data_IF_514314877259
#
_entry.id   IF_514314877259
#
_cell.length_a   1.000
_cell.length_b   1.000
_cell.length_c   1.000
_cell.angle_alpha   90.00
_cell.angle_beta   90.00
_cell.angle_gamma   90.00
#
_symmetry.space_group_name_H-M   'P 1'
#
loop_
_entity.id
_entity.type
_entity.pdbx_description
1 polymer ?
#
# COMPACT_ATOMS: atom_id res chain seq x y z
N UNK A 1 20.37 35.66 -17.38
CA UNK A 1 19.14 36.10 -18.11
C UNK A 1 18.24 34.70 -18.21
N UNK A 2 19.40 34.31 -19.41
CA UNK A 2 19.27 33.64 -20.69
C UNK A 2 19.65 31.96 -19.69
N UNK A 3 20.56 31.56 -19.10
CA UNK A 3 20.99 30.39 -17.92
C UNK A 3 19.62 30.21 -17.68
N UNK A 4 18.66 30.80 -16.51
CA UNK A 4 17.60 30.43 -16.51
C UNK A 4 16.55 29.59 -17.33
N UNK A 5 16.35 30.27 -18.38
CA UNK A 5 15.22 30.22 -19.45
C UNK A 5 15.85 28.61 -19.97
N UNK A 6 17.21 28.42 -20.14
CA UNK A 6 17.55 26.87 -20.54
C UNK A 6 17.41 26.36 -19.62
N UNK A 7 18.03 26.52 -18.20
CA UNK A 7 17.50 24.99 -17.24
C UNK A 7 16.04 25.11 -16.75
N UNK A 8 15.67 25.71 -17.54
CA UNK A 8 13.85 25.66 -17.02
C UNK A 8 13.63 24.73 -18.17
N UNK A 9 13.67 24.86 -19.62
CA UNK A 9 13.18 24.05 -20.86
C UNK A 9 13.79 22.80 -21.18
N UNK A 10 15.33 22.54 -20.34
CA UNK A 10 15.96 21.12 -20.37
C UNK A 10 15.16 20.76 -18.70
N UNK A 11 14.52 21.44 -17.68
CA UNK A 11 14.34 20.34 -16.87
C UNK A 11 12.70 20.56 -17.57
N UNK A 12 11.98 20.86 -17.49
CA UNK A 12 11.13 20.75 -18.27
C UNK A 12 10.53 19.35 -19.75
N UNK A 13 11.34 19.32 -20.19
CA UNK A 13 11.64 18.23 -21.39
C UNK A 13 12.53 17.33 -20.58
N UNK A 14 12.97 16.74 -20.00
CA UNK A 14 13.71 15.92 -18.79
C UNK A 14 12.50 15.34 -18.00
N UNK A 15 11.77 16.26 -17.09
CA UNK A 15 11.10 15.76 -16.36
C UNK A 15 9.41 15.38 -17.42
N UNK A 16 9.52 15.89 -18.38
CA UNK A 16 8.04 14.86 -19.29
C UNK A 16 8.44 14.09 -19.69
N UNK A 17 10.06 13.76 -20.24
CA UNK A 17 10.46 12.82 -20.80
C UNK A 17 10.63 11.52 -20.12
N UNK A 18 10.94 11.62 -18.13
CA UNK A 18 10.67 11.07 -17.30
C UNK A 18 9.64 10.41 -17.11
N UNK A 19 8.10 11.31 -17.42
CA UNK A 19 7.12 11.43 -17.04
C UNK A 19 6.92 10.15 -18.09
N UNK A 20 7.34 10.08 -19.19
CA UNK A 20 6.82 9.41 -20.55
C UNK A 20 7.18 7.91 -20.31
N UNK A 21 8.55 7.82 -19.30
CA UNK A 21 9.05 6.38 -19.23
C UNK A 21 8.36 5.64 -17.82
N UNK A 22 8.04 6.31 -16.83
CA UNK A 22 7.61 6.28 -15.74
C UNK A 22 6.44 5.66 -15.99
N UNK A 23 5.32 6.88 -17.11
CA UNK A 23 3.42 6.43 -17.01
C UNK A 23 2.94 4.96 -16.84
N UNK A 24 4.14 4.02 -17.21
CA UNK A 24 3.72 2.10 -16.89
C UNK A 24 4.30 1.45 -15.68
N UNK A 25 5.44 2.66 -15.23
CA UNK A 25 5.63 2.37 -13.54
C UNK A 25 4.96 3.17 -12.58
N UNK A 26 4.19 4.01 -12.64
CA UNK A 26 3.53 4.71 -11.99
C UNK A 26 1.50 3.75 -11.79
N UNK A 27 1.56 3.40 -13.41
CA UNK A 27 0.36 2.46 -13.81
C UNK A 27 0.63 1.22 -12.65
N UNK A 28 1.64 0.79 -12.44
CA UNK A 28 2.03 -0.88 -12.33
C UNK A 28 2.05 -0.32 -10.38
N UNK A 29 2.50 0.75 -10.19
CA UNK A 29 2.92 1.07 -8.47
C UNK A 29 1.52 1.37 -8.05
N UNK A 30 0.87 1.63 -8.81
CA UNK A 30 -1.42 2.40 -8.38
C UNK A 30 -2.03 1.17 -8.79
N UNK A 31 -1.43 0.20 -9.42
CA UNK A 31 -2.18 -1.32 -9.28
C UNK A 31 -1.76 -1.90 -8.50
N UNK A 32 -0.53 -1.92 -8.12
CA UNK A 32 -0.14 -2.48 -6.63
C UNK A 32 -0.52 -2.29 -5.53
N UNK A 33 -0.54 -1.03 -5.34
CA UNK A 33 -1.10 -0.64 -4.46
C UNK A 33 -1.99 -0.79 -3.48
N UNK A 34 -3.16 -0.81 -4.90
CA UNK A 34 -4.33 -0.74 -4.65
C UNK A 34 -4.63 -2.17 -4.28
N UNK A 35 -4.32 -3.12 -5.29
CA UNK A 35 -4.64 -4.45 -4.80
C UNK A 35 -4.61 -4.77 -3.80
N UNK A 36 -2.95 -4.46 -3.53
CA UNK A 36 -2.40 -4.58 -2.05
C UNK A 36 -2.96 -3.88 -0.49
N UNK A 37 -3.64 -2.77 -0.91
CA UNK A 37 -4.47 -2.32 0.20
C UNK A 37 -6.13 -2.79 0.55
N UNK A 38 -6.55 -3.42 -0.33
CA UNK A 38 -7.99 -3.76 -0.66
C UNK A 38 -7.27 -5.84 -0.01
N UNK A 39 -6.78 -6.08 -0.19
CA UNK A 39 -5.97 -7.11 -0.16
C UNK A 39 -6.04 -6.92 1.67
N UNK A 40 -5.10 -6.49 2.23
CA UNK A 40 -5.06 -5.99 3.35
C UNK A 40 -6.27 -5.77 4.13
N UNK A 41 -7.27 -4.97 3.59
CA UNK A 41 -8.49 -4.63 4.41
C UNK A 41 -9.57 -5.87 4.53
N UNK A 42 -9.42 -6.98 3.32
CA UNK A 42 -9.60 -7.96 3.34
C UNK A 42 -9.88 -8.64 4.38
N UNK A 43 -8.50 -9.23 4.38
CA UNK A 43 -7.17 -10.33 5.92
C UNK A 43 -7.71 -9.50 7.06
N UNK A 44 -8.12 -7.89 7.17
CA UNK A 44 -8.31 -7.19 8.66
C UNK A 44 -9.69 -7.85 9.28
N UNK A 45 -10.05 -7.55 8.32
CA UNK A 45 -12.14 -7.03 8.14
C UNK A 45 -12.00 -9.17 8.73
N UNK A 46 -11.60 -9.62 7.54
CA UNK A 46 -11.37 -11.41 8.11
C UNK A 46 -11.47 -11.88 9.81
N UNK A 47 -9.67 -11.34 9.85
CA UNK A 47 -9.39 -10.96 12.13
C UNK A 47 -10.12 -10.46 12.68
N UNK A 48 -11.12 -9.59 12.60
CA UNK A 48 -11.84 -8.56 13.10
C UNK A 48 -13.11 -9.63 13.84
N UNK A 49 -13.60 -10.27 12.79
CA UNK A 49 -14.62 -10.85 12.62
C UNK A 49 -13.96 -12.65 13.63
N UNK A 50 -12.99 -13.02 12.81
CA UNK A 50 -12.19 -13.67 14.07
C UNK A 50 -12.44 -13.51 15.87
N UNK A 51 -11.83 -12.45 16.04
CA UNK A 51 -11.55 -12.13 17.35
C UNK A 51 -13.17 -11.38 17.92
N UNK A 52 -14.03 -11.15 17.23
CA UNK A 52 -15.29 -11.13 17.50
C UNK A 52 -15.95 -12.78 18.17
N UNK A 53 -16.06 -13.44 17.33
CA UNK A 53 -15.96 -14.44 17.68
C UNK A 53 -15.41 -15.35 18.94
N UNK A 54 -14.33 -15.01 19.00
CA UNK A 54 -12.90 -15.29 20.33
C UNK A 54 -13.98 -15.08 21.66
N UNK A 55 -13.88 -13.34 21.22
CA UNK A 55 -15.07 -12.44 22.16
C UNK A 55 -16.44 -13.44 22.89
N UNK A 56 -17.24 -13.77 21.60
CA UNK A 56 -18.56 -14.18 22.02
C UNK A 56 -18.29 -16.01 22.69
N UNK A 57 -17.18 -16.05 22.17
CA UNK A 57 -16.56 -17.62 23.09
C UNK A 57 -16.06 -17.38 24.72
N UNK A 58 -16.34 -15.93 24.92
CA UNK A 58 -16.13 -15.99 26.65
C UNK A 58 -14.51 -15.36 26.65
N UNK A 59 -13.40 -15.76 25.60
CA UNK A 59 -11.66 -15.57 25.16
C UNK A 59 -12.29 -13.49 25.85
N UNK A 60 -10.99 -13.42 27.50
CA UNK A 60 -11.08 -11.97 26.99
C UNK A 60 -9.53 -11.76 26.82
N UNK A 61 -9.89 -10.84 26.00
CA UNK A 61 -8.32 -9.84 25.36
C UNK A 61 -8.46 -8.33 25.83
N UNK A 62 -7.57 -7.95 26.16
CA UNK A 62 -7.10 -6.77 26.26
C UNK A 62 -7.16 -5.90 24.97
N UNK A 63 -7.99 -4.59 25.51
CA UNK A 63 -7.65 -3.25 23.79
C UNK A 63 -6.58 -3.42 23.54
N UNK A 64 -5.39 -3.42 24.29
CA UNK A 64 -4.17 -3.33 23.71
C UNK A 64 -3.30 -4.29 23.13
N UNK A 65 -4.24 -5.54 23.26
CA UNK A 65 -3.99 -6.46 22.89
C UNK A 65 -4.67 -6.83 21.75
N UNK A 66 -5.91 -6.68 20.86
CA UNK A 66 -6.43 -6.61 20.32
C UNK A 66 -6.36 -5.59 19.06
N UNK A 67 -6.06 -4.46 19.52
CA UNK A 67 -5.68 -3.21 18.50
C UNK A 67 -4.07 -3.42 17.74
N UNK A 68 -3.06 -4.06 18.82
CA UNK A 68 -2.02 -4.73 18.40
C UNK A 68 -2.02 -5.54 17.05
N UNK A 69 -2.45 -6.95 17.62
CA UNK A 69 -3.00 -8.01 17.06
C UNK A 69 -3.90 -7.45 15.07
N UNK A 70 -4.22 -6.55 15.49
CA UNK A 70 -5.14 -5.85 14.39
C UNK A 70 -3.84 -5.09 13.29
N UNK A 71 -3.45 -4.29 14.03
CA UNK A 71 -2.24 -3.71 13.45
C UNK A 71 -1.30 -4.45 12.23
N UNK A 72 -0.74 -5.30 13.49
CA UNK A 72 0.62 -6.30 12.82
C UNK A 72 0.08 -6.81 11.72
N UNK A 73 -1.57 -7.70 11.69
CA UNK A 73 -2.21 -8.56 10.76
C UNK A 73 -2.25 -7.49 9.85
N UNK A 74 -2.51 -6.44 9.57
CA UNK A 74 -3.16 -5.48 8.90
C UNK A 74 -1.59 -4.66 8.08
N UNK A 75 -0.95 -4.58 8.78
CA UNK A 75 0.52 -4.34 7.95
C UNK A 75 1.36 -5.52 7.48
N UNK A 76 1.28 -6.47 7.88
CA UNK A 76 2.15 -8.00 7.05
C UNK A 76 1.00 -7.50 6.07
N UNK A 77 -0.25 -8.05 6.03
CA UNK A 77 -1.37 -8.26 5.21
C UNK A 77 -0.73 -7.54 3.77
N UNK A 78 -0.48 -6.09 4.19
CA UNK A 78 -0.02 -4.82 3.17
C UNK A 78 1.13 -5.11 2.77
N UNK A 79 2.02 -5.56 3.61
CA UNK A 79 3.58 -5.68 3.07
C UNK A 79 3.75 -6.83 2.31
N UNK A 80 3.14 -8.28 2.63
CA UNK A 80 2.89 -9.60 1.79
C UNK A 80 2.14 -9.25 0.60
N UNK A 81 0.96 -8.66 0.49
CA UNK A 81 0.63 -8.86 -0.94
C UNK A 81 0.99 -7.37 -1.53
N UNK A 82 2.01 -6.39 -0.83
CA UNK A 82 2.50 -5.54 -1.61
C UNK A 82 4.10 -6.57 -2.50
N UNK A 83 4.47 -7.62 -1.80
CA UNK A 83 5.36 -8.43 -2.32
C UNK A 83 5.18 -9.26 -3.21
N UNK A 84 3.74 -9.91 -2.49
CA UNK A 84 3.31 -10.81 -3.95
C UNK A 84 2.84 -10.17 -5.78
N UNK A 85 2.28 -8.38 -5.54
CA UNK A 85 1.92 -8.37 -6.87
C UNK A 85 3.60 -7.73 -7.41
N UNK A 86 4.33 -7.33 -6.72
CA UNK A 86 4.97 -6.95 -7.16
C UNK A 86 5.93 -8.45 -8.00
N UNK A 87 5.87 -9.32 -8.13
CA UNK A 87 6.32 -10.56 -8.58
C UNK A 87 5.34 -11.56 -9.50
N UNK A 88 3.85 -10.91 -9.41
CA UNK A 88 2.85 -10.84 -10.40
C UNK A 88 2.56 -10.49 -11.42
N UNK A 89 2.68 -9.41 -11.12
CA UNK A 89 2.12 -7.92 -12.06
C UNK A 89 3.53 -7.59 -12.90
#
# INVERSE_FOLDING_TARGET
MFIGAAGGALGLWFGRKQAARHRGLDERYYAISYKSQATAWKITLGSIYLLFILLLFGVSLSIEAVLAMLLIIHMAGWALSTFYYNFKI
#
